data_IF_676704547041
#
_entry.id   IF_676704547041
#
_cell.length_a   1.000
_cell.length_b   1.000
_cell.length_c   1.000
_cell.angle_alpha   90.00
_cell.angle_beta   90.00
_cell.angle_gamma   90.00
#
_symmetry.space_group_name_H-M   'P 1'
#
loop_
_entity.id
_entity.type
_entity.pdbx_description
1 polymer ?
#
# COMPACT_ATOMS: atom_id res chain seq x y z
N UNK A 1 -4.67 -33.05 -11.42
CA UNK A 1 -5.51 -32.58 -10.22
C UNK A 1 -5.49 -31.27 -10.28
N UNK A 2 -6.16 -29.87 -10.48
CA UNK A 2 -6.32 -28.33 -9.92
C UNK A 2 -6.00 -28.46 -8.68
N UNK A 3 -4.53 -27.83 -8.56
CA UNK A 3 -4.52 -27.11 -6.66
C UNK A 3 -5.22 -25.82 -7.04
N UNK A 4 -6.88 -25.76 -7.31
CA UNK A 4 -7.53 -24.59 -7.28
C UNK A 4 -7.82 -23.48 -6.19
N UNK A 5 -6.94 -22.18 -6.00
CA UNK A 5 -7.12 -21.28 -4.42
C UNK A 5 -8.75 -21.47 -4.36
N UNK A 6 -8.25 -21.82 -3.25
CA UNK A 6 -9.57 -21.64 -2.26
C UNK A 6 -9.53 -20.37 -0.76
N UNK A 7 -10.77 -20.09 -1.06
CA UNK A 7 -10.56 -19.05 0.23
C UNK A 7 -12.18 -19.29 0.91
N UNK A 8 -11.90 -19.71 2.51
CA UNK A 8 -13.27 -19.71 2.85
C UNK A 8 -12.88 -18.05 3.79
N UNK A 9 -14.55 -18.30 4.37
CA UNK A 9 -14.64 -17.26 5.87
C UNK A 9 -15.34 -17.95 6.87
N UNK A 10 -14.84 -17.74 7.88
CA UNK A 10 -15.17 -18.16 9.03
C UNK A 10 -15.92 -17.32 10.08
N UNK A 11 -17.12 -17.81 10.83
CA UNK A 11 -17.60 -16.27 11.41
C UNK A 11 -16.61 -15.79 12.44
N UNK A 12 -15.97 -16.58 13.35
CA UNK A 12 -15.01 -16.58 14.13
C UNK A 12 -13.74 -17.29 14.18
N UNK A 13 -12.84 -17.22 14.93
CA UNK A 13 -11.40 -17.90 15.18
C UNK A 13 -11.45 -17.96 16.52
N UNK A 14 -11.64 -18.16 17.79
CA UNK A 14 -11.84 -18.04 18.98
C UNK A 14 -9.79 -19.05 19.71
N UNK A 15 -9.34 -17.96 20.44
CA UNK A 15 -8.12 -18.71 21.42
C UNK A 15 -8.29 -20.16 21.70
N UNK A 16 -7.64 -20.82 22.29
CA UNK A 16 -8.05 -21.82 23.27
C UNK A 16 -7.75 -21.37 24.59
N UNK A 17 -7.29 -20.03 24.90
CA UNK A 17 -7.51 -18.95 26.41
C UNK A 17 -7.11 -18.01 25.96
N UNK A 18 -8.64 -17.11 26.18
CA UNK A 18 -8.53 -15.86 26.19
C UNK A 18 -7.21 -15.03 26.83
N UNK A 19 -6.65 -13.29 26.78
CA UNK A 19 -5.67 -12.99 27.59
C UNK A 19 -6.25 -12.60 29.17
N UNK A 20 -5.36 -13.34 29.88
CA UNK A 20 -5.99 -12.96 31.64
C UNK A 20 -5.15 -13.34 32.35
N UNK A 21 -5.17 -13.67 33.50
CA UNK A 21 -4.64 -14.45 34.76
C UNK A 21 -5.88 -15.62 35.12
N UNK A 22 -5.09 -17.14 35.12
CA UNK A 22 -5.36 -18.01 34.90
C UNK A 22 -5.06 -18.39 36.42
N UNK A 23 -6.00 -19.43 36.80
CA UNK A 23 -5.27 -20.76 38.31
C UNK A 23 -5.13 -21.88 37.67
N UNK A 24 -4.69 -22.51 37.23
CA UNK A 24 -4.36 -24.30 37.81
C UNK A 24 -4.65 -24.89 39.00
N UNK A 25 -6.11 -25.57 39.42
CA UNK A 25 -5.70 -26.38 40.36
C UNK A 25 -5.57 -27.91 39.99
N UNK A 26 -4.87 -28.49 40.14
CA UNK A 26 -4.19 -30.17 40.67
C UNK A 26 -4.19 -31.32 41.55
N UNK A 27 -4.67 -32.56 41.53
CA UNK A 27 -5.19 -33.28 42.33
C UNK A 27 -4.83 -34.35 41.73
N UNK A 28 -4.57 -35.27 42.61
CA UNK A 28 -4.78 -37.10 42.33
C UNK A 28 -5.75 -37.54 42.49
N UNK A 29 -6.93 -38.59 41.79
CA UNK A 29 -7.80 -39.56 42.34
C UNK A 29 -7.04 -40.66 42.66
N UNK A 30 -6.91 -41.05 43.51
CA UNK A 30 -6.39 -42.52 44.10
C UNK A 30 -7.41 -43.29 44.07
N UNK A 31 -9.16 -43.07 43.53
CA UNK A 31 -9.88 -43.83 43.37
C UNK A 31 -10.83 -44.36 45.36
N UNK A 32 -10.55 -45.19 45.49
CA UNK A 32 -10.62 -45.77 46.84
C UNK A 32 -9.94 -45.20 48.43
N UNK A 33 -9.18 -44.61 47.68
CA UNK A 33 -7.95 -43.70 48.34
C UNK A 33 -8.22 -42.45 48.43
N UNK A 34 -9.39 -41.63 47.72
CA UNK A 34 -9.32 -40.78 48.09
C UNK A 34 -8.84 -39.40 46.76
N UNK A 35 -9.23 -38.15 47.01
CA UNK A 35 -8.42 -37.39 46.15
C UNK A 35 -7.39 -36.91 47.34
N UNK A 36 -5.77 -36.44 46.54
CA UNK A 36 -4.98 -35.43 47.67
C UNK A 36 -5.55 -34.04 47.63
N UNK A 37 -4.42 -33.29 48.31
CA UNK A 37 -4.08 -31.69 48.17
C UNK A 37 -3.97 -31.37 46.83
N UNK A 38 -4.91 -30.22 46.66
CA UNK A 38 -5.22 -29.30 45.35
C UNK A 38 -3.96 -28.36 45.65
N UNK A 39 -3.46 -28.52 44.62
CA UNK A 39 -2.19 -28.08 44.15
C UNK A 39 -3.06 -26.73 43.48
N UNK A 40 -2.45 -25.64 43.46
CA UNK A 40 -2.82 -24.25 42.91
C UNK A 40 -1.99 -23.46 42.22
N UNK A 41 -1.62 -23.33 40.79
CA UNK A 41 -0.69 -22.68 40.34
C UNK A 41 -1.17 -21.31 39.45
N UNK A 42 -0.87 -20.04 39.60
CA UNK A 42 -1.43 -19.31 38.90
C UNK A 42 -0.30 -18.62 37.30
N UNK A 43 -1.06 -18.62 36.38
CA UNK A 43 -0.12 -18.42 35.49
C UNK A 43 -0.86 -17.34 34.12
N UNK A 44 -0.16 -16.33 33.02
CA UNK A 44 -0.61 -15.27 32.94
C UNK A 44 -0.77 -15.83 30.91
N UNK A 45 -2.11 -15.53 30.38
CA UNK A 45 -1.68 -15.64 28.98
C UNK A 45 -2.04 -14.11 28.79
N UNK A 46 -0.53 -13.40 28.22
CA UNK A 46 -0.38 -12.43 27.43
C UNK A 46 -0.97 -11.71 26.23
N UNK A 47 -1.56 -10.86 25.65
CA UNK A 47 -1.93 -10.42 24.54
C UNK A 47 -1.89 -8.68 24.37
N UNK A 48 -2.31 -8.19 23.04
CA UNK A 48 -2.55 -7.26 23.19
C UNK A 48 -4.08 -6.38 24.04
N UNK A 49 -3.33 -5.08 24.31
CA UNK A 49 -4.31 -4.64 25.48
C UNK A 49 -4.58 -3.04 24.83
N UNK A 50 -3.63 -2.06 24.92
CA UNK A 50 -3.57 -0.47 25.14
C UNK A 50 -2.63 -0.55 23.63
N UNK A 51 -2.37 -1.07 22.75
CA UNK A 51 -1.23 -0.94 21.93
C UNK A 51 -1.12 -2.08 20.77
N UNK A 52 -1.02 -2.26 19.56
CA UNK A 52 -0.45 -3.11 18.51
C UNK A 52 0.50 -3.05 18.30
N UNK A 53 1.60 -4.10 17.90
CA UNK A 53 2.62 -4.15 17.36
C UNK A 53 2.38 -3.73 15.62
N UNK A 54 3.37 -2.95 15.15
CA UNK A 54 3.69 -3.18 13.93
C UNK A 54 3.20 -4.26 12.97
N UNK A 55 3.61 -5.13 13.76
CA UNK A 55 3.49 -6.54 12.53
C UNK A 55 1.78 -7.21 12.48
N UNK A 56 1.14 -6.43 13.43
CA UNK A 56 -0.57 -6.86 13.38
C UNK A 56 -1.24 -6.39 12.34
N UNK A 57 -0.90 -5.40 11.81
CA UNK A 57 -2.19 -4.61 10.73
C UNK A 57 -1.43 -5.31 9.55
N UNK A 58 -1.62 -6.14 8.83
CA UNK A 58 -1.25 -6.62 7.01
C UNK A 58 -1.86 -5.47 6.38
N UNK A 59 -2.90 -5.06 6.70
CA UNK A 59 -3.61 -4.00 5.46
C UNK A 59 -4.43 -3.52 5.89
N UNK A 60 -5.09 -2.05 5.76
CA UNK A 60 -6.09 -1.65 5.45
C UNK A 60 -6.61 -0.69 4.14
N UNK A 61 -8.04 -0.60 4.07
CA UNK A 61 -9.03 -0.16 2.97
C UNK A 61 -10.29 0.75 3.36
N UNK A 62 -10.19 1.89 2.75
CA UNK A 62 -9.29 2.46 1.71
C UNK A 62 -7.86 2.81 2.64
N UNK A 63 -6.93 3.09 1.38
CA UNK A 63 -5.21 2.88 1.83
C UNK A 63 -5.22 4.27 2.90
N UNK A 64 -3.98 4.33 3.61
CA UNK A 64 -3.73 5.37 4.14
C UNK A 64 -3.74 6.56 3.21
N UNK A 65 -4.28 7.90 3.32
CA UNK A 65 -3.95 9.29 2.99
C UNK A 65 -4.42 8.87 0.89
N UNK A 66 -5.35 7.82 0.69
CA UNK A 66 -5.54 7.80 -0.50
C UNK A 66 -7.14 8.41 -0.80
N UNK A 67 -7.44 8.83 -2.10
CA UNK A 67 -8.46 9.34 -2.68
C UNK A 67 -8.83 8.29 -3.41
N UNK A 68 -10.13 8.21 -3.30
CA UNK A 68 -11.00 7.08 -4.23
C UNK A 68 -12.48 7.59 -4.59
N UNK A 69 -13.45 6.57 -4.98
CA UNK A 69 -14.53 6.13 -4.99
C UNK A 69 -14.83 5.38 -3.69
N UNK A 70 -14.34 5.58 -2.36
CA UNK A 70 -15.22 4.86 -1.25
C UNK A 70 -16.40 4.96 -0.80
N UNK A 71 -17.49 5.71 -1.42
CA UNK A 71 -19.03 5.86 -0.68
C UNK A 71 -19.62 4.99 -0.69
N UNK A 72 -19.23 3.95 -1.32
CA UNK A 72 -20.10 2.72 -1.44
C UNK A 72 -19.57 1.11 -0.53
N UNK A 73 -18.43 1.32 -0.21
CA UNK A 73 -17.84 0.82 0.72
C UNK A 73 -17.45 0.81 2.02
N UNK A 74 -17.86 0.17 2.71
CA UNK A 74 -17.47 0.02 4.44
C UNK A 74 -15.35 -0.27 4.40
N UNK A 75 -15.16 0.82 4.89
CA UNK A 75 -13.97 0.41 5.73
C UNK A 75 -13.56 -0.82 6.14
N UNK A 76 -12.35 -1.49 5.87
CA UNK A 76 -12.16 -2.47 6.69
C UNK A 76 -10.69 -2.63 7.11
N UNK A 77 -10.29 -3.65 8.21
CA UNK A 77 -8.74 -3.84 8.76
C UNK A 77 -8.38 -4.95 8.39
N UNK A 78 -7.06 -5.62 8.13
CA UNK A 78 -6.91 -7.09 8.12
C UNK A 78 -5.99 -7.33 8.83
N UNK A 79 -5.80 -7.72 9.93
CA UNK A 79 -5.12 -8.25 11.03
C UNK A 79 -4.59 -9.47 10.67
N UNK A 80 -3.02 -9.95 10.81
CA UNK A 80 -2.30 -11.27 11.05
C UNK A 80 -2.46 -12.29 11.81
N UNK A 81 -3.14 -11.71 12.93
CA UNK A 81 -3.25 -12.71 13.78
C UNK A 81 -4.87 -13.14 14.09
N UNK A 82 -5.32 -14.32 13.10
CA UNK A 82 -6.71 -14.59 13.66
C UNK A 82 -7.21 -15.07 14.07
N UNK A 83 -6.98 -14.62 15.96
CA UNK A 83 -7.68 -15.15 17.20
C UNK A 83 -7.45 -13.55 17.89
N UNK A 84 -6.87 -12.32 17.28
CA UNK A 84 -7.02 -10.96 17.65
C UNK A 84 -8.32 -10.81 18.37
N UNK A 85 -8.99 -10.61 17.46
CA UNK A 85 -10.36 -9.78 18.01
C UNK A 85 -11.55 -10.32 19.08
N UNK A 86 -10.98 -11.65 19.27
CA UNK A 86 -11.87 -12.79 20.03
C UNK A 86 -10.47 -12.76 21.41
N UNK A 87 -9.26 -12.66 21.13
CA UNK A 87 -8.35 -13.03 22.67
C UNK A 87 -8.94 -11.73 24.16
N UNK A 88 -9.69 -11.04 24.01
CA UNK A 88 -10.43 -10.55 24.77
C UNK A 88 -11.95 -10.32 25.14
N UNK A 89 -12.60 -9.92 26.23
CA UNK A 89 -14.11 -9.80 26.03
C UNK A 89 -14.87 -8.46 25.96
N UNK A 90 -15.75 -8.26 25.73
CA UNK A 90 -16.09 -6.89 26.02
C UNK A 90 -16.75 -6.62 27.42
N UNK A 91 -16.90 -7.90 28.11
CA UNK A 91 -17.46 -7.99 29.22
C UNK A 91 -16.79 -7.47 30.71
N UNK A 92 -17.25 -6.88 31.61
CA UNK A 92 -16.50 -6.47 32.81
C UNK A 92 -15.27 -7.95 33.73
N UNK A 93 -14.45 -7.74 33.61
CA UNK A 93 -13.52 -8.77 34.27
C UNK A 93 -14.15 -8.95 35.91
N UNK A 94 -14.32 -8.31 36.64
CA UNK A 94 -15.06 -8.54 37.47
C UNK A 94 -16.08 -9.95 37.94
N UNK A 95 -16.97 -10.05 36.81
CA UNK A 95 -18.01 -10.68 36.62
C UNK A 95 -17.30 -12.18 36.18
N UNK A 96 -15.98 -12.36 35.71
CA UNK A 96 -15.47 -13.36 35.22
C UNK A 96 -14.70 -14.23 36.33
N UNK A 97 -15.17 -14.90 37.14
CA UNK A 97 -14.29 -15.96 38.00
C UNK A 97 -14.13 -16.99 36.34
N UNK A 98 -12.63 -17.41 35.99
CA UNK A 98 -12.81 -18.08 35.09
C UNK A 98 -12.88 -19.49 35.86
N UNK A 99 -14.25 -20.28 36.27
CA UNK A 99 -14.34 -21.47 36.38
C UNK A 99 -14.54 -21.86 34.75
N UNK A 100 -13.73 -22.59 33.60
CA UNK A 100 -14.31 -22.86 32.51
C UNK A 100 -15.05 -23.62 32.90
N UNK A 101 -16.88 -22.93 32.30
CA UNK A 101 -17.89 -23.98 32.08
C UNK A 101 -17.52 -24.98 30.66
N UNK A 102 -17.38 -26.38 31.41
CA UNK A 102 -17.49 -27.45 30.44
C UNK A 102 -18.93 -27.46 29.64
N UNK A 103 -18.80 -26.56 28.98
CA UNK A 103 -20.37 -26.11 28.09
C UNK A 103 -19.59 -25.81 26.67
N UNK A 104 -20.38 -25.90 25.50
CA UNK A 104 -19.98 -24.75 24.13
C UNK A 104 -19.89 -24.15 24.00
N UNK A 105 -18.70 -23.14 23.63
CA UNK A 105 -18.56 -21.74 23.57
C UNK A 105 -19.90 -21.47 23.11
N UNK A 106 -20.23 -20.01 23.37
CA UNK A 106 -21.49 -19.53 22.68
C UNK A 106 -20.77 -19.21 21.14
N UNK A 107 -21.93 -19.77 19.94
CA UNK A 107 -21.83 -19.80 18.43
C UNK A 107 -21.16 -18.74 18.19
N UNK A 108 -21.14 -16.86 19.08
CA UNK A 108 -20.74 -16.13 18.45
C UNK A 108 -20.28 -14.91 19.89
N UNK A 109 -19.32 -15.02 19.81
CA UNK A 109 -18.28 -14.24 20.91
C UNK A 109 -18.56 -12.90 19.67
N UNK A 110 -18.95 -11.71 20.72
CA UNK A 110 -18.57 -10.68 19.66
C UNK A 110 -16.94 -10.01 19.89
N UNK A 111 -16.40 -9.33 18.42
CA UNK A 111 -14.65 -9.06 19.25
C UNK A 111 -14.69 -7.89 20.20
N UNK A 112 -13.78 -8.06 20.63
CA UNK A 112 -13.76 -6.88 21.62
C UNK A 112 -12.76 -5.66 20.88
N UNK A 113 -12.91 -5.62 19.82
CA UNK A 113 -12.13 -4.40 18.84
C UNK A 113 -13.31 -4.18 17.60
N UNK A 114 -13.45 -2.79 17.63
CA UNK A 114 -14.35 -2.23 16.58
C UNK A 114 -14.00 -1.29 15.83
N UNK A 115 -14.11 -1.06 14.54
CA UNK A 115 -13.71 -0.31 13.31
C UNK A 115 -14.11 0.74 13.15
N UNK A 116 -14.23 1.81 14.18
CA UNK A 116 -15.09 3.29 14.05
C UNK A 116 -14.71 4.41 12.81
N UNK A 117 -15.74 4.75 12.26
CA UNK A 117 -15.70 5.47 11.49
C UNK A 117 -15.98 6.87 11.52
N UNK A 118 -15.19 8.28 11.63
CA UNK A 118 -15.76 9.56 12.13
C UNK A 118 -15.58 10.25 10.38
N UNK A 119 -16.67 10.96 10.06
CA UNK A 119 -16.71 12.16 9.29
C UNK A 119 -15.80 13.22 9.26
N UNK A 120 -15.65 14.36 8.96
CA UNK A 120 -14.60 15.20 8.76
C UNK A 120 -15.37 16.31 10.07
N UNK A 121 -16.39 16.75 10.41
CA UNK A 121 -16.77 17.44 11.49
C UNK A 121 -16.79 16.64 12.41
N UNK A 122 -16.57 14.88 12.98
CA UNK A 122 -16.89 14.09 13.79
C UNK A 122 -14.89 13.76 14.14
N UNK A 123 -14.35 14.56 13.53
CA UNK A 123 -13.01 13.61 13.54
C UNK A 123 -12.27 14.44 14.98
N UNK A 124 -11.83 13.15 16.11
CA UNK A 124 -11.30 13.73 17.19
C UNK A 124 -9.88 12.89 16.77
N UNK A 125 -8.85 14.17 17.20
CA UNK A 125 -7.04 14.11 17.36
C UNK A 125 -7.20 12.86 18.29
N UNK A 126 -6.12 11.77 18.29
CA UNK A 126 -5.52 10.66 19.17
C UNK A 126 -4.93 11.48 19.78
N UNK A 127 -5.11 11.45 20.35
CA UNK A 127 -4.08 11.67 21.80
C UNK A 127 -2.60 10.46 21.95
N UNK A 128 -1.61 10.68 22.68
CA UNK A 128 -0.73 9.79 22.79
C UNK A 128 -0.55 10.27 25.03
N UNK A 129 -0.65 9.28 25.73
CA UNK A 129 -0.55 9.24 26.85
C UNK A 129 0.04 7.69 27.44
N UNK A 130 -0.54 7.74 28.55
CA UNK A 130 -0.17 6.42 29.58
C UNK A 130 -1.68 5.81 30.02
N UNK A 131 -1.23 4.51 30.29
CA UNK A 131 -2.67 3.60 30.62
C UNK A 131 -3.33 4.25 31.31
N UNK A 132 -2.26 5.03 33.01
CA UNK A 132 -2.76 5.96 33.72
C UNK A 132 -4.18 6.71 33.84
N UNK A 133 -3.46 7.37 32.19
CA UNK A 133 -4.43 8.52 32.00
C UNK A 133 -5.88 8.12 32.04
N UNK A 134 -5.94 6.87 31.48
CA UNK A 134 -7.47 6.30 31.24
C UNK A 134 -7.69 5.66 32.40
N UNK A 135 -7.46 5.34 33.30
CA UNK A 135 -7.74 5.36 35.14
C UNK A 135 -8.69 6.76 35.40
N UNK A 136 -8.22 7.64 35.02
CA UNK A 136 -8.10 9.21 35.29
C UNK A 136 -8.78 10.55 34.21
N UNK A 137 -9.90 9.63 33.41
CA UNK A 137 -10.57 10.58 32.60
C UNK A 137 -10.65 11.66 32.88
N UNK A 138 -10.66 13.33 32.32
CA UNK A 138 -11.24 14.49 33.09
C UNK A 138 -13.17 14.39 33.45
N UNK A 139 -13.52 15.35 34.51
CA UNK A 139 -14.87 15.37 35.03
C UNK A 139 -15.53 15.24 33.51
N UNK A 140 -16.57 14.54 33.65
CA UNK A 140 -17.91 14.44 32.70
C UNK A 140 -17.93 13.45 31.62
N UNK A 141 -16.40 12.43 31.58
CA UNK A 141 -15.40 12.02 30.59
C UNK A 141 -15.70 10.08 31.37
N UNK A 142 -16.20 9.09 30.42
CA UNK A 142 -16.73 8.08 31.08
C UNK A 142 -15.77 7.24 30.07
N UNK A 143 -15.02 6.23 31.37
CA UNK A 143 -14.00 4.76 30.66
C UNK A 143 -14.37 3.65 31.67
N UNK A 144 -14.74 2.59 30.79
CA UNK A 144 -15.02 1.65 31.73
C UNK A 144 -14.24 1.30 32.71
N UNK A 145 -14.51 0.23 34.25
CA UNK A 145 -13.38 0.60 34.95
C UNK A 145 -12.66 -1.23 34.81
N UNK A 146 -11.39 -1.38 34.06
CA UNK A 146 -10.59 -2.06 34.27
C UNK A 146 -9.68 -2.44 35.27
N UNK A 147 -9.04 -4.01 35.18
CA UNK A 147 -8.41 -4.04 35.97
C UNK A 147 -6.85 -3.92 35.77
N UNK A 148 -6.45 -2.73 36.21
CA UNK A 148 -5.12 -2.69 35.01
C UNK A 148 -3.86 -2.43 36.37
N UNK A 149 -3.11 -3.51 36.26
CA UNK A 149 -1.96 -4.24 36.79
C UNK A 149 -1.04 -2.39 37.01
N UNK A 150 0.30 -2.77 37.72
CA UNK A 150 0.93 -2.08 38.09
C UNK A 150 1.98 -2.00 36.71
N UNK A 151 2.36 -2.65 36.13
CA UNK A 151 2.97 -3.03 34.68
C UNK A 151 2.79 -2.37 33.73
N UNK A 152 1.11 -2.33 33.61
CA UNK A 152 0.99 -2.11 32.43
C UNK A 152 -0.22 -0.30 32.65
N UNK A 153 -0.03 0.03 34.08
CA UNK A 153 -0.26 1.84 34.27
C UNK A 153 1.10 2.48 33.22
N UNK A 154 2.16 2.18 33.21
CA UNK A 154 3.12 3.07 32.64
C UNK A 154 3.44 2.65 30.95
N UNK A 155 2.79 1.85 30.68
CA UNK A 155 2.78 1.57 29.09
C UNK A 155 2.36 2.67 28.40
N UNK A 156 2.75 3.23 27.57
CA UNK A 156 2.15 3.97 26.11
C UNK A 156 0.83 3.49 25.48
N UNK A 157 0.17 4.41 25.49
CA UNK A 157 -1.62 3.90 24.81
C UNK A 157 -1.85 5.28 24.04
N UNK A 158 -2.52 5.35 22.75
CA UNK A 158 -3.60 6.17 22.34
C UNK A 158 -5.00 6.34 22.54
N UNK A 159 -5.37 7.34 22.71
CA UNK A 159 -7.13 7.31 23.36
C UNK A 159 -7.34 8.76 22.56
N UNK A 160 -9.05 8.68 22.44
CA UNK A 160 -9.90 9.77 22.00
C UNK A 160 -11.01 9.83 23.20
N UNK A 161 -11.07 11.08 23.08
CA UNK A 161 -12.38 11.51 23.74
C UNK A 161 -13.60 11.46 22.69
N UNK A 162 -14.95 11.01 22.96
CA UNK A 162 -15.50 11.17 21.88
C UNK A 162 -16.77 11.68 22.59
N UNK A 163 -18.33 12.69 21.88
CA UNK A 163 -19.27 12.94 22.48
C UNK A 163 -19.83 11.63 22.57
N UNK A 164 -21.12 11.67 23.59
CA UNK A 164 -21.69 10.66 23.88
C UNK A 164 -22.52 10.39 22.39
N UNK A 165 -22.94 11.66 22.33
CA UNK A 165 -24.35 11.77 20.90
C UNK A 165 -23.73 10.68 19.78
N UNK A 166 -22.55 11.06 19.34
CA UNK A 166 -21.73 10.08 18.24
C UNK A 166 -21.46 8.84 18.70
N UNK A 167 -21.12 8.48 19.63
CA UNK A 167 -20.82 7.24 19.95
C UNK A 167 -22.14 6.33 19.99
N UNK A 168 -23.31 6.84 20.76
CA UNK A 168 -24.78 6.59 20.67
C UNK A 168 -25.29 5.96 19.41
N UNK A 169 -24.53 6.81 18.34
CA UNK A 169 -25.37 6.89 16.90
C UNK A 169 -24.66 5.66 16.05
N UNK A 170 -22.93 5.48 16.36
CA UNK A 170 -22.15 4.52 15.18
C UNK A 170 -22.17 3.37 15.98
N UNK A 171 -21.98 3.25 17.43
CA UNK A 171 -21.49 1.85 18.22
C UNK A 171 -22.67 0.77 17.81
N UNK A 172 -22.27 -0.34 17.40
CA UNK A 172 -23.36 -1.40 16.58
C UNK A 172 -23.74 -2.21 18.22
N UNK A 173 -24.87 -2.98 17.77
CA UNK A 173 -25.35 -3.97 19.10
C UNK A 173 -24.31 -4.84 19.42
N UNK A 174 -24.12 -5.99 20.32
CA UNK A 174 -23.11 -7.07 20.18
C UNK A 174 -23.59 -7.71 19.49
N UNK A 175 -24.36 -8.27 18.56
CA UNK A 175 -24.88 -9.14 17.68
C UNK A 175 -24.20 -8.24 16.02
N UNK A 176 -24.49 -7.38 16.17
CA UNK A 176 -23.50 -6.59 14.79
C UNK A 176 -22.21 -6.51 14.72
N UNK A 177 -21.79 -6.62 16.16
CA UNK A 177 -20.30 -6.93 16.68
C UNK A 177 -19.34 -8.04 15.66
N UNK A 178 -20.51 -8.97 15.92
CA UNK A 178 -20.07 -10.30 15.78
C UNK A 178 -20.44 -10.65 14.26
N UNK A 179 -20.90 -10.13 13.43
CA UNK A 179 -21.22 -9.88 11.84
C UNK A 179 -20.25 -8.86 11.39
N UNK A 180 -19.29 -8.05 11.69
CA UNK A 180 -18.59 -6.99 11.56
C UNK A 180 -17.11 -7.79 11.16
N UNK A 181 -16.91 -8.93 11.97
CA UNK A 181 -15.70 -9.65 12.35
C UNK A 181 -15.51 -10.83 11.51
N UNK A 182 -14.51 -11.46 11.01
CA UNK A 182 -14.79 -12.30 10.33
C UNK A 182 -13.16 -12.94 10.40
N UNK A 183 -13.03 -14.29 10.24
CA UNK A 183 -11.43 -14.92 9.99
C UNK A 183 -11.65 -15.38 8.61
N UNK A 184 -10.95 -15.29 7.61
CA UNK A 184 -10.10 -15.83 6.28
C UNK A 184 -8.92 -16.33 6.26
N UNK A 185 -9.66 -17.56 5.67
CA UNK A 185 -9.06 -18.97 5.02
C UNK A 185 -8.44 -19.24 3.79
N UNK A 186 -6.94 -18.78 3.29
CA UNK A 186 -6.53 -18.48 2.12
C UNK A 186 -6.06 -20.21 1.91
N UNK A 187 -6.28 -20.68 0.77
CA UNK A 187 -5.46 -21.62 0.50
C UNK A 187 -4.47 -21.59 -0.66
N UNK A 188 -3.54 -21.97 -0.73
CA UNK A 188 -2.57 -21.34 -1.94
C UNK A 188 -2.24 -22.44 -3.20
N UNK A 189 -2.36 -22.20 -4.20
CA UNK A 189 -2.06 -23.23 -5.46
C UNK A 189 -0.82 -24.61 -4.86
N UNK A 190 -0.08 -23.58 -4.31
CA UNK A 190 1.17 -24.53 -3.56
C UNK A 190 1.22 -24.98 -2.42
N UNK A 191 -0.45 -25.67 -1.76
CA UNK A 191 -0.79 -25.83 -0.46
C UNK A 191 -0.63 -24.93 1.02
N UNK A 192 0.22 -23.89 0.56
CA UNK A 192 0.37 -23.01 1.76
C UNK A 192 -1.37 -22.61 2.38
N UNK A 193 -1.27 -22.64 3.88
CA UNK A 193 -2.64 -21.84 4.11
C UNK A 193 -2.21 -20.63 5.08
N UNK A 194 -3.21 -19.99 4.59
CA UNK A 194 -2.63 -18.71 5.63
C UNK A 194 -3.92 -18.31 6.06
N UNK A 195 -4.17 -17.58 7.16
CA UNK A 195 -5.29 -17.09 8.07
C UNK A 195 -5.33 -15.51 8.15
N UNK A 196 -5.94 -14.69 8.56
CA UNK A 196 -6.05 -13.47 8.91
C UNK A 196 -7.64 -13.46 9.35
N UNK A 197 -7.51 -12.30 10.48
CA UNK A 197 -9.20 -11.80 10.87
C UNK A 197 -9.58 -10.59 9.92
N UNK A 198 -10.41 -10.20 9.76
CA UNK A 198 -10.87 -9.24 9.26
C UNK A 198 -12.35 -8.44 10.03
N UNK A 199 -12.10 -7.00 10.29
CA UNK A 199 -12.98 -6.41 11.11
C UNK A 199 -13.57 -4.93 9.99
N UNK A 200 -14.74 -5.02 9.74
CA UNK A 200 -15.06 -4.11 8.62
C UNK A 200 -16.16 -3.01 10.00
N UNK A 201 -16.07 -1.82 9.05
CA UNK A 201 -16.89 -0.65 9.82
C UNK A 201 -18.42 -0.72 9.75
N UNK A 202 -19.10 -0.12 10.27
CA UNK A 202 -20.59 -0.30 9.63
C UNK A 202 -21.17 0.68 9.28
N UNK A 203 -20.48 1.81 9.07
CA UNK A 203 -20.74 3.23 8.14
C UNK A 203 -19.84 3.65 6.82
N UNK A 204 -20.66 4.58 6.08
CA UNK A 204 -19.73 4.54 4.66
C UNK A 204 -19.16 5.91 5.04
N UNK A 205 -18.39 5.77 4.62
CA UNK A 205 -17.79 6.93 3.88
C UNK A 205 -18.70 8.34 3.97
N UNK A 206 -18.43 9.87 4.27
CA UNK A 206 -18.90 10.97 3.42
C UNK A 206 -18.69 11.25 2.72
N UNK A 207 -19.21 11.67 0.97
CA UNK A 207 -18.79 11.83 -0.08
C UNK A 207 -18.84 13.13 0.01
N UNK A 208 -18.19 14.16 -0.69
CA UNK A 208 -18.21 15.54 -1.51
C UNK A 208 -17.35 16.21 -2.69
N UNK A 209 -18.37 16.79 -2.90
CA UNK A 209 -17.39 17.34 -4.29
C UNK A 209 -16.16 17.62 -4.45
N UNK A 210 -15.50 17.82 -3.14
CA UNK A 210 -13.89 18.20 -3.45
C UNK A 210 -13.20 16.78 -2.61
N UNK A 211 -14.23 15.80 -2.00
CA UNK A 211 -13.47 14.59 -1.44
C UNK A 211 -14.13 14.82 0.12
N UNK A 212 -14.80 13.69 0.56
CA UNK A 212 -15.37 14.37 1.77
C UNK A 212 -13.79 13.21 2.56
N UNK A 213 -13.25 14.09 3.68
CA UNK A 213 -12.49 13.31 4.80
C UNK A 213 -12.96 11.99 5.52
N UNK A 214 -12.47 11.27 5.79
CA UNK A 214 -12.90 10.57 7.20
C UNK A 214 -11.70 9.62 7.11
N UNK A 215 -11.63 9.48 8.88
CA UNK A 215 -10.64 9.09 8.98
C UNK A 215 -11.26 7.40 10.26
N UNK A 216 -10.72 6.53 10.10
CA UNK A 216 -11.18 5.33 10.73
C UNK A 216 -10.50 4.86 11.75
N UNK A 217 -10.54 4.26 13.06
CA UNK A 217 -9.88 3.91 14.50
C UNK A 217 -10.10 2.49 14.64
N UNK A 218 -9.74 1.44 14.97
CA UNK A 218 -9.64 0.56 15.63
C UNK A 218 -9.17 0.77 16.83
N UNK A 219 -10.48 0.56 17.10
CA UNK A 219 -10.71 1.21 19.18
C UNK A 219 -11.07 -0.37 19.76
N UNK A 220 -10.78 -0.32 20.74
CA UNK A 220 -10.94 -1.59 22.15
C UNK A 220 -12.46 -0.86 22.64
N UNK A 221 -12.98 -1.99 22.82
CA UNK A 221 -14.75 -2.77 23.33
C UNK A 221 -14.48 -3.12 24.75
N UNK A 222 -13.22 -3.26 25.14
CA UNK A 222 -12.93 -3.87 26.60
C UNK A 222 -13.96 -3.31 27.81
N UNK A 223 -14.65 -4.29 28.45
CA UNK A 223 -15.31 -3.70 29.36
C UNK A 223 -16.45 -2.85 28.96
N UNK A 224 -16.96 -2.36 27.48
CA UNK A 224 -17.96 -1.75 27.03
C UNK A 224 -19.23 -2.62 27.37
N UNK A 225 -19.34 -3.80 27.92
CA UNK A 225 -20.99 -4.73 27.99
C UNK A 225 -21.76 -4.07 29.15
N UNK A 226 -22.81 -3.30 28.69
CA UNK A 226 -23.57 -2.57 29.58
C UNK A 226 -22.98 -1.14 29.94
N UNK A 227 -22.64 -0.77 28.88
CA UNK A 227 -21.87 0.91 29.25
C UNK A 227 -23.19 1.63 29.12
N UNK A 228 -24.11 1.45 28.50
CA UNK A 228 -25.66 2.41 28.69
C UNK A 228 -25.54 2.28 30.16
N UNK A 229 -25.82 1.84 31.31
CA UNK A 229 -26.27 1.82 32.40
C UNK A 229 -24.95 2.39 33.31
N UNK A 230 -24.10 2.50 33.05
CA UNK A 230 -22.90 3.10 33.35
C UNK A 230 -22.53 4.56 33.45
N UNK A 231 -23.32 4.67 32.42
CA UNK A 231 -22.55 6.64 31.17
C UNK A 231 -22.84 7.20 32.66
N UNK A 232 -24.17 7.26 33.28
CA UNK A 232 -24.99 8.51 34.14
C UNK A 232 -24.86 10.10 33.42
N UNK A 233 -24.17 10.94 33.87
CA UNK A 233 -24.75 12.19 33.15
C UNK A 233 -23.04 12.62 32.55
N UNK A 234 -22.35 11.61 32.73
CA UNK A 234 -21.26 12.21 31.66
C UNK A 234 -21.58 12.49 29.58
N UNK A 235 -20.75 13.02 29.53
CA UNK A 235 -20.71 13.53 28.08
C UNK A 235 -19.95 13.10 26.99
N UNK A 236 -18.96 12.87 27.39
CA UNK A 236 -18.11 12.33 26.66
C UNK A 236 -17.18 10.64 26.92
N UNK A 237 -17.08 9.78 25.82
CA UNK A 237 -16.49 8.30 26.16
C UNK A 237 -14.91 8.21 25.83
N UNK A 238 -14.43 8.05 26.66
CA UNK A 238 -12.90 7.58 26.32
C UNK A 238 -12.94 6.56 25.74
N UNK A 239 -12.16 6.30 24.85
CA UNK A 239 -11.71 5.21 23.49
C UNK A 239 -10.45 4.93 23.50
N UNK A 240 -9.76 3.83 23.51
CA UNK A 240 -8.25 3.51 23.16
C UNK A 240 -8.46 3.20 22.30
N UNK A 241 -7.32 3.74 21.04
CA UNK A 241 -7.44 3.65 20.00
C UNK A 241 -5.68 2.87 19.52
N UNK A 242 -5.95 1.77 19.13
CA UNK A 242 -5.20 0.71 18.87
C UNK A 242 -4.56 0.73 17.58
N UNK A 243 -5.23 1.33 16.39
CA UNK A 243 -4.33 1.98 15.00
C UNK A 243 -5.53 3.05 14.47
N UNK A 244 -5.29 3.96 13.73
CA UNK A 244 -5.65 5.08 12.92
C UNK A 244 -5.26 5.26 11.65
N UNK A 245 -5.67 5.80 10.88
CA UNK A 245 -5.85 6.37 9.25
C UNK A 245 -6.78 7.08 8.45
N UNK A 246 -6.38 8.26 7.70
CA UNK A 246 -7.45 8.74 6.95
C UNK A 246 -7.49 8.42 5.51
N UNK A 247 -8.73 9.01 5.02
CA UNK A 247 -8.45 8.46 3.62
C UNK A 247 -9.69 9.42 2.93
N UNK A 248 -9.63 9.88 1.72
CA UNK A 248 -11.06 10.88 0.69
C UNK A 248 -11.57 10.03 -0.05
N UNK A 249 -13.05 10.36 0.42
CA UNK A 249 -14.26 9.61 -0.75
C UNK A 249 -14.43 10.93 -1.32
N UNK A 250 -14.27 10.69 -3.05
CA UNK A 250 -14.95 11.71 -3.82
C UNK A 250 -16.17 11.02 -4.87
N UNK A 251 -16.87 11.46 -5.25
CA UNK A 251 -18.34 11.38 -6.26
C UNK A 251 -17.35 11.16 -7.61
N UNK A 252 -16.45 12.17 -8.04
CA UNK A 252 -16.15 12.08 -9.42
C UNK A 252 -14.77 11.05 -9.65
N UNK A 253 -14.77 10.11 -10.96
CA UNK A 253 -14.33 9.14 -11.37
C UNK A 253 -12.89 9.28 -11.58
N UNK A 254 -12.34 8.68 -10.08
CA UNK A 254 -10.69 7.76 -10.59
C UNK A 254 -10.36 6.84 -10.84
N UNK A 255 -11.34 6.17 -11.06
CA UNK A 255 -10.99 4.22 -11.26
C UNK A 255 -10.35 4.55 -12.89
N UNK A 256 -9.49 3.74 -13.07
CA UNK A 256 -9.11 3.12 -14.41
C UNK A 256 -9.94 3.15 -15.45
N UNK A 257 -11.11 2.34 -15.34
CA UNK A 257 -12.49 1.60 -16.01
C UNK A 257 -12.58 2.66 -16.80
N UNK A 258 -13.04 4.08 -15.41
CA UNK A 258 -13.92 4.76 -16.39
C UNK A 258 -13.19 5.91 -16.64
N UNK A 259 -11.78 5.71 -16.59
CA UNK A 259 -10.86 6.66 -17.37
C UNK A 259 -10.35 5.87 -18.86
N UNK A 260 -10.40 4.36 -18.80
CA UNK A 260 -10.47 3.83 -20.39
C UNK A 260 -12.09 4.15 -20.86
N UNK A 261 -13.11 4.40 -20.52
CA UNK A 261 -14.42 4.34 -21.44
C UNK A 261 -14.10 6.20 -21.47
N UNK A 262 -14.07 6.61 -20.84
CA UNK A 262 -13.61 8.40 -21.32
C UNK A 262 -12.48 8.48 -22.44
N UNK A 263 -11.63 7.53 -22.90
CA UNK A 263 -11.30 7.30 -23.78
C UNK A 263 -12.35 7.60 -25.23
N UNK A 264 -11.57 8.67 -26.21
CA UNK A 264 -12.50 8.60 -27.20
C UNK A 264 -11.36 7.06 -28.06
N UNK A 265 -12.14 6.92 -29.06
CA UNK A 265 -11.97 5.86 -29.64
C UNK A 265 -12.03 6.02 -31.33
N UNK A 266 -11.78 7.11 -31.56
CA UNK A 266 -11.78 7.41 -32.77
C UNK A 266 -10.79 7.97 -33.65
N UNK A 267 -10.04 8.70 -35.31
CA UNK A 267 -8.69 8.89 -35.36
C UNK A 267 -8.16 9.91 -34.10
N UNK A 268 -7.24 10.16 -34.36
CA UNK A 268 -6.76 11.68 -33.86
C UNK A 268 -6.60 12.77 -34.43
N UNK A 269 -7.70 13.36 -33.84
CA UNK A 269 -8.03 14.58 -35.20
C UNK A 269 -8.27 15.90 -34.50
N UNK A 270 -7.58 16.86 -34.19
CA UNK A 270 -8.05 18.25 -33.95
C UNK A 270 -9.14 18.58 -34.18
N UNK A 271 -9.85 18.85 -33.40
CA UNK A 271 -11.53 19.61 -32.82
C UNK A 271 -11.26 21.14 -33.31
N UNK A 272 -11.62 21.76 -34.37
CA UNK A 272 -11.64 23.14 -34.50
C UNK A 272 -11.84 22.83 -36.06
N UNK A 273 -12.31 24.36 -36.47
CA UNK A 273 -12.98 24.83 -37.08
C UNK A 273 -12.27 24.62 -38.78
N UNK A 274 -13.20 24.44 -39.75
CA UNK A 274 -13.00 24.48 -41.38
C UNK A 274 -12.73 25.93 -42.11
N UNK A 275 -11.18 26.37 -41.73
CA UNK A 275 -10.84 27.20 -42.60
C UNK A 275 -9.00 27.92 -42.57
N UNK A 276 -8.54 27.78 -43.24
CA UNK A 276 -7.17 28.16 -43.41
C UNK A 276 -6.58 27.02 -43.54
N UNK A 277 -4.74 27.98 -42.85
CA UNK A 277 -3.86 26.58 -43.46
C UNK A 277 -4.27 25.27 -42.23
N UNK A 278 -4.64 25.47 -41.15
CA UNK A 278 -5.30 24.30 -40.93
C UNK A 278 -6.02 23.31 -41.38
N UNK A 279 -6.55 23.99 -42.17
CA UNK A 279 -7.46 22.75 -43.24
C UNK A 279 -6.47 21.82 -44.21
N UNK A 280 -5.37 22.60 -44.86
CA UNK A 280 -4.38 21.31 -45.19
C UNK A 280 -3.22 21.08 -44.80
N UNK A 281 -3.02 21.42 -43.43
CA UNK A 281 -2.32 20.57 -42.67
C UNK A 281 -3.48 19.30 -41.69
N UNK A 282 -4.19 19.64 -41.45
CA UNK A 282 -5.74 18.53 -41.21
C UNK A 282 -5.79 17.62 -41.86
N UNK A 283 -5.88 18.12 -43.76
CA UNK A 283 -5.68 17.38 -44.89
C UNK A 283 -4.74 16.76 -45.44
N UNK A 284 -3.49 17.02 -44.72
CA UNK A 284 -1.91 15.71 -45.27
C UNK A 284 -2.25 15.25 -43.95
N UNK A 285 -2.90 14.95 -42.81
CA UNK A 285 -3.29 14.51 -41.59
C UNK A 285 -1.62 14.05 -40.31
N UNK A 286 -1.49 15.67 -40.64
CA UNK A 286 -0.70 16.17 -39.55
C UNK A 286 -1.57 16.55 -37.93
N UNK A 287 -0.96 16.40 -36.75
CA UNK A 287 -2.10 16.82 -36.01
C UNK A 287 -1.03 17.80 -34.91
N UNK A 288 -1.75 19.13 -34.55
CA UNK A 288 -0.67 19.51 -33.59
C UNK A 288 -1.06 18.99 -32.02
N UNK A 289 0.34 18.18 -31.38
CA UNK A 289 0.45 18.17 -30.38
C UNK A 289 0.82 18.75 -29.29
N UNK A 290 0.65 18.86 -27.63
CA UNK A 290 1.11 19.95 -26.96
C UNK A 290 2.73 19.00 -27.04
N UNK A 291 3.87 19.95 -26.91
CA UNK A 291 5.03 18.93 -27.07
C UNK A 291 5.90 19.64 -25.84
N UNK A 292 6.43 18.63 -25.00
CA UNK A 292 7.70 19.44 -23.84
C UNK A 292 8.90 19.06 -24.61
N UNK A 293 9.71 20.03 -24.79
CA UNK A 293 11.29 19.73 -25.11
C UNK A 293 11.91 19.26 -23.89
N UNK A 294 13.27 18.78 -24.14
CA UNK A 294 13.88 17.88 -23.61
C UNK A 294 14.63 18.44 -22.37
N UNK A 295 14.68 20.18 -22.98
CA UNK A 295 14.68 21.26 -22.08
C UNK A 295 13.84 21.63 -20.95
N UNK A 296 12.67 21.43 -21.01
CA UNK A 296 12.32 21.54 -20.28
C UNK A 296 10.84 22.78 -21.12
N UNK A 297 10.87 23.28 -22.07
CA UNK A 297 10.41 24.60 -22.51
C UNK A 297 9.13 23.56 -23.32
N UNK A 298 7.73 24.29 -23.12
CA UNK A 298 6.56 23.75 -23.72
C UNK A 298 6.44 24.77 -25.29
N UNK A 299 6.21 23.57 -26.08
CA UNK A 299 5.90 24.27 -27.51
C UNK A 299 4.41 23.75 -28.00
N UNK A 300 4.36 23.78 -29.34
CA UNK A 300 3.05 22.65 -30.17
C UNK A 300 4.55 22.17 -31.34
N UNK A 301 4.03 20.68 -31.13
CA UNK A 301 4.68 20.42 -32.50
C UNK A 301 3.82 19.10 -33.24
N UNK A 302 3.84 19.29 -34.34
CA UNK A 302 3.18 18.38 -35.30
C UNK A 302 3.62 16.90 -35.74
N UNK A 303 2.03 15.95 -35.24
CA UNK A 303 2.39 14.53 -35.77
C UNK A 303 1.57 13.71 -36.16
N UNK A 304 2.22 13.15 -37.85
CA UNK A 304 1.49 12.60 -38.46
C UNK A 304 1.90 11.12 -38.36
N UNK A 305 0.58 9.99 -38.11
CA UNK A 305 0.61 8.87 -38.10
C UNK A 305 1.40 8.39 -40.03
N UNK A 306 1.23 6.90 -39.02
CA UNK A 306 1.91 6.58 -40.35
C UNK A 306 1.48 6.05 -41.29
N UNK A 307 -0.33 6.42 -41.14
CA UNK A 307 -1.23 5.99 -42.45
C UNK A 307 -1.79 7.30 -42.88
N UNK A 308 -0.44 7.42 -43.67
CA UNK A 308 -0.52 8.82 -44.34
C UNK A 308 -1.69 9.32 -46.18
N UNK A 309 -2.66 10.17 -46.09
CA UNK A 309 -3.33 10.21 -46.85
C UNK A 309 -2.44 10.36 -48.32
N UNK A 310 -1.07 10.90 -48.25
CA UNK A 310 -0.62 11.32 -49.31
C UNK A 310 1.15 10.72 -49.20
N UNK A 311 1.71 10.41 -50.16
CA UNK A 311 2.59 9.04 -50.72
C UNK A 311 4.04 10.57 -50.54
N UNK A 312 4.82 10.34 -49.36
CA UNK A 312 5.99 10.99 -49.55
C UNK A 312 7.00 10.34 -50.09
N UNK A 313 7.73 11.28 -50.79
CA UNK A 313 8.99 10.96 -50.86
C UNK A 313 9.94 9.77 -50.15
N UNK A 314 10.37 8.88 -50.05
CA UNK A 314 11.91 8.46 -49.27
C UNK A 314 12.90 9.38 -49.33
N UNK A 315 13.06 10.02 -47.96
CA UNK A 315 14.26 10.15 -48.09
C UNK A 315 15.19 9.33 -47.35
N UNK A 316 16.67 9.70 -48.25
CA UNK A 316 17.40 8.88 -47.40
C UNK A 316 18.03 9.28 -45.91
N UNK A 317 17.79 8.13 -45.14
CA UNK A 317 17.99 7.97 -43.56
C UNK A 317 19.13 8.62 -43.60
N UNK A 318 19.51 10.02 -42.78
CA UNK A 318 20.71 10.22 -42.42
C UNK A 318 21.05 9.65 -41.30
N UNK A 319 22.17 8.62 -41.25
CA UNK A 319 23.03 7.89 -40.15
C UNK A 319 23.23 8.65 -38.98
N UNK A 320 23.41 9.60 -38.72
CA UNK A 320 24.09 10.45 -37.83
C UNK A 320 22.74 10.83 -36.42
N UNK A 321 21.67 10.34 -36.40
CA UNK A 321 21.00 10.44 -35.60
C UNK A 321 21.08 9.41 -34.64
N UNK A 322 21.50 9.25 -33.27
CA UNK A 322 20.96 8.56 -32.06
C UNK A 322 19.91 8.51 -30.84
N UNK A 323 19.54 9.74 -31.18
CA UNK A 323 18.52 10.00 -30.02
C UNK A 323 16.98 10.40 -31.37
N UNK A 324 15.85 10.24 -30.82
CA UNK A 324 14.78 10.79 -31.39
C UNK A 324 14.52 12.29 -31.55
N UNK A 325 15.27 13.07 -30.56
CA UNK A 325 15.68 14.19 -31.22
C UNK A 325 16.21 14.85 -32.40
N UNK A 326 17.19 14.12 -32.60
CA UNK A 326 17.78 14.54 -33.95
C UNK A 326 16.94 13.84 -35.55
N UNK A 327 15.60 13.43 -34.96
CA UNK A 327 14.57 13.42 -36.28
C UNK A 327 13.35 14.22 -35.99
N UNK A 328 13.70 15.42 -35.22
CA UNK A 328 12.67 16.32 -35.08
C UNK A 328 12.99 17.39 -36.82
N UNK A 329 11.65 17.24 -37.60
CA UNK A 329 11.90 17.94 -38.65
C UNK A 329 11.33 19.75 -38.42
N UNK A 330 12.12 20.45 -38.75
CA UNK A 330 11.59 21.66 -38.55
C UNK A 330 10.71 22.40 -39.84
N UNK A 331 9.81 22.92 -40.08
CA UNK A 331 9.10 23.28 -41.14
C UNK A 331 9.56 25.49 -40.85
N UNK A 332 10.26 25.89 -41.57
CA UNK A 332 10.66 27.37 -41.35
C UNK A 332 9.25 28.21 -42.23
N UNK A 333 8.59 27.59 -42.57
CA UNK A 333 7.55 28.36 -43.08
C UNK A 333 6.11 28.50 -41.91
N UNK A 334 5.98 27.26 -41.23
CA UNK A 334 5.08 27.46 -40.08
C UNK A 334 5.71 27.63 -38.72
N UNK A 335 7.02 27.58 -38.71
CA UNK A 335 7.57 27.46 -37.49
C UNK A 335 7.49 26.62 -36.23
N UNK A 336 7.12 25.61 -36.93
CA UNK A 336 6.63 24.40 -35.85
C UNK A 336 8.10 23.16 -36.16
N UNK A 337 8.08 22.13 -35.00
CA UNK A 337 8.48 21.08 -35.18
C UNK A 337 7.31 19.66 -36.08
N UNK A 338 7.86 19.14 -37.17
CA UNK A 338 7.33 17.78 -37.50
C UNK A 338 8.02 16.71 -36.42
N UNK A 339 7.59 15.87 -35.59
CA UNK A 339 7.98 14.68 -34.66
C UNK A 339 7.79 13.48 -35.04
N UNK A 340 7.02 13.22 -36.13
CA UNK A 340 6.70 11.96 -37.09
C UNK A 340 7.37 10.78 -37.27
N UNK A 341 8.37 11.40 -37.38
CA UNK A 341 10.40 10.37 -37.51
C UNK A 341 10.19 10.01 -36.17
N UNK A 342 10.77 11.36 -35.01
CA UNK A 342 11.06 10.93 -33.68
C UNK A 342 9.71 9.97 -32.83
N UNK A 343 8.78 10.15 -33.22
CA UNK A 343 7.94 9.21 -32.55
C UNK A 343 8.16 7.78 -33.34
N UNK A 344 8.40 7.81 -34.85
CA UNK A 344 8.52 6.20 -35.20
C UNK A 344 9.96 5.37 -34.83
N UNK A 345 11.04 6.35 -34.48
CA UNK A 345 12.07 6.26 -34.21
C UNK A 345 12.33 5.58 -33.02
N UNK A 346 10.74 6.51 -32.12
CA UNK A 346 11.02 5.95 -30.46
C UNK A 346 10.49 4.57 -30.62
N UNK A 347 9.15 4.47 -31.39
CA UNK A 347 8.44 3.36 -31.46
C UNK A 347 9.30 1.93 -31.54
N UNK A 348 9.80 2.14 -32.87
CA UNK A 348 10.61 0.67 -33.27
C UNK A 348 12.12 0.86 -32.33
N UNK A 349 12.28 1.80 -31.40
CA UNK A 349 13.48 1.70 -30.32
C UNK A 349 12.68 0.78 -29.56
N UNK A 350 11.46 1.01 -28.51
CA UNK A 350 10.63 0.29 -27.65
C UNK A 350 10.29 -1.25 -28.19
N UNK A 351 10.00 -1.35 -29.62
CA UNK A 351 9.47 -2.92 -30.35
C UNK A 351 10.87 -3.24 -30.06
N UNK A 352 12.42 -2.95 -30.72
CA UNK A 352 13.20 -3.75 -30.47
C UNK A 352 13.55 -4.30 -29.30
N UNK A 353 13.26 -3.10 -28.22
CA UNK A 353 13.80 -3.44 -26.60
C UNK A 353 12.83 -4.67 -26.43
N UNK A 354 11.35 -5.23 -26.53
CA UNK A 354 10.72 -5.38 -26.25
C UNK A 354 11.09 -7.38 -26.91
N UNK A 355 11.69 -7.48 -27.81
CA UNK A 355 12.36 -8.84 -28.19
C UNK A 355 13.91 -8.77 -27.50
N UNK A 356 13.89 -9.59 -26.35
CA UNK A 356 15.12 -10.22 -26.00
C UNK A 356 16.20 -10.31 -26.71
N UNK A 357 15.92 -11.16 -27.85
CA UNK A 357 16.92 -11.35 -29.06
C UNK A 357 17.19 -10.33 -29.26
N UNK A 358 16.76 -9.05 -29.96
CA UNK A 358 17.14 -7.90 -30.32
C UNK A 358 17.96 -7.15 -29.04
N UNK A 359 17.54 -7.08 -28.76
CA UNK A 359 17.80 -6.18 -26.74
C UNK A 359 19.92 -7.04 -26.60
N UNK A 360 19.64 -8.13 -26.36
CA UNK A 360 21.31 -8.87 -26.14
C UNK A 360 21.87 -8.59 -27.61
N UNK A 361 21.28 -8.77 -28.63
CA UNK A 361 22.39 -8.21 -30.02
C UNK A 361 23.01 -6.65 -29.92
N UNK A 362 21.80 -5.60 -29.89
CA UNK A 362 21.89 -4.05 -29.38
C UNK A 362 23.31 -4.36 -28.02
N UNK A 363 23.10 -4.81 -26.78
CA UNK A 363 23.75 -4.78 -25.81
C UNK A 363 25.42 -5.58 -26.69
N UNK A 364 25.59 -6.27 -27.33
CA UNK A 364 26.66 -6.81 -27.55
C UNK A 364 27.56 -5.87 -28.63
N UNK A 365 26.23 -5.80 -29.24
CA UNK A 365 26.98 -4.46 -30.46
C UNK A 365 28.01 -3.09 -29.77
N UNK A 366 27.03 -2.46 -29.00
CA UNK A 366 27.37 -1.27 -27.92
C UNK A 366 28.50 -1.77 -26.89
N UNK A 367 28.58 -2.72 -26.63
CA UNK A 367 30.10 -3.50 -26.09
C UNK A 367 31.33 -3.69 -26.89
N UNK A 368 31.12 -4.34 -28.06
CA UNK A 368 31.93 -4.30 -29.29
C UNK A 368 32.22 -2.95 -29.37
N UNK A 369 31.92 -2.12 -29.98
CA UNK A 369 31.97 -0.64 -30.15
C UNK A 369 32.62 0.13 -28.86
N UNK A 370 32.53 0.18 -27.83
CA UNK A 370 32.96 0.50 -26.66
C UNK A 370 34.44 0.19 -26.79
N UNK A 371 34.53 -1.43 -26.90
CA UNK A 371 36.08 -1.94 -27.03
C UNK A 371 36.61 -0.92 -28.18
N UNK A 372 36.43 -1.38 -29.16
CA UNK A 372 37.24 -0.72 -30.26
C UNK A 372 37.20 0.92 -30.27
N UNK A 373 36.65 1.57 -29.98
CA UNK A 373 36.29 3.52 -29.52
C UNK A 373 37.63 3.32 -28.24
N UNK A 374 37.80 2.43 -27.44
CA UNK A 374 38.42 2.47 -26.35
C UNK A 374 39.78 2.34 -26.94
N UNK A 375 40.33 1.39 -27.98
CA UNK A 375 41.37 0.89 -28.30
C UNK A 375 41.91 1.79 -29.43
N UNK A 376 40.70 2.43 -30.03
CA UNK A 376 41.64 3.80 -30.86
C UNK A 376 41.82 4.81 -29.94
N UNK A 377 41.00 5.24 -28.90
CA UNK A 377 41.73 5.91 -27.59
C UNK A 377 43.63 5.74 -27.56
N UNK A 378 43.17 4.78 -27.02
CA UNK A 378 44.68 4.66 -26.31
C UNK A 378 45.42 4.11 -27.60
N UNK A 379 45.21 3.46 -28.70
CA UNK A 379 46.23 3.82 -29.75
C UNK A 379 46.61 5.46 -30.13
N UNK A 380 45.90 5.99 -30.11
CA UNK A 380 45.94 7.65 -30.41
C UNK A 380 46.81 8.29 -28.94
N UNK A 381 46.41 7.96 -27.97
CA UNK A 381 47.30 8.16 -26.86
C UNK A 381 48.72 8.00 -26.67
N UNK A 382 49.20 6.60 -27.10
CA UNK A 382 50.23 5.80 -27.27
C UNK A 382 50.98 6.62 -27.99
N UNK A 383 50.55 6.66 -29.26
CA UNK A 383 51.67 7.41 -30.21
C UNK A 383 51.72 8.64 -30.27
N UNK A 384 50.82 9.76 -28.93
CA UNK A 384 50.87 11.23 -28.55
C UNK A 384 52.34 10.93 -28.16
N UNK A 385 52.53 10.00 -26.78
CA UNK A 385 53.46 9.57 -26.36
C UNK A 385 54.42 8.73 -26.90
N UNK A 386 54.69 8.49 -27.91
CA UNK A 386 56.17 8.09 -29.03
C UNK A 386 56.12 6.81 -27.88
N UNK A 387 55.17 5.58 -27.56
CA UNK A 387 54.92 4.54 -26.59
C UNK A 387 55.05 3.69 -27.84
N UNK A 388 55.47 2.51 -28.24
CA UNK A 388 54.83 1.64 -28.94
C UNK A 388 55.06 -0.15 -28.06
N UNK A 389 53.87 -0.46 -28.11
CA UNK A 389 53.87 -1.55 -26.89
C UNK A 389 54.00 -2.82 -28.33
N UNK A 390 54.96 -3.62 -28.00
CA UNK A 390 55.52 -4.88 -28.75
C UNK A 390 54.15 -6.01 -29.63
N UNK A 391 54.51 -6.62 -30.45
CA UNK A 391 53.80 -7.04 -31.28
C UNK A 391 51.97 -7.84 -30.52
N UNK A 392 51.07 -7.74 -30.63
CA UNK A 392 49.76 -8.10 -30.09
C UNK A 392 49.89 -8.01 -28.18
N UNK A 393 50.43 -6.98 -27.61
CA UNK A 393 49.93 -6.61 -26.26
C UNK A 393 49.30 -5.41 -26.00
N UNK A 394 48.25 -5.44 -25.26
CA UNK A 394 47.45 -4.53 -24.99
C UNK A 394 48.46 -2.77 -24.28
N UNK A 395 47.79 -2.27 -24.73
CA UNK A 395 48.48 -0.97 -24.29
C UNK A 395 48.24 -0.82 -22.50
N UNK A 396 47.55 -1.42 -21.72
CA UNK A 396 47.27 -1.77 -20.09
C UNK A 396 48.09 -2.84 -19.87
N UNK A 397 48.56 -3.77 -20.67
CA UNK A 397 49.53 -4.83 -20.09
C UNK A 397 50.49 -4.58 -20.30
N UNK A 398 51.20 -3.89 -21.00
CA UNK A 398 52.34 -3.56 -21.67
C UNK A 398 53.03 -2.36 -20.45
N UNK A 399 51.74 -1.53 -19.59
CA UNK A 399 52.00 -0.20 -18.79
C UNK A 399 51.86 -1.34 -17.33
N UNK A 400 50.90 -1.84 -16.82
CA UNK A 400 50.95 -2.59 -16.19
C UNK A 400 52.59 -3.76 -15.71
N UNK A 401 53.04 -4.19 -17.16
CA UNK A 401 54.28 -5.27 -17.11
C UNK A 401 55.55 -3.82 -16.67
N UNK A 402 55.66 -2.57 -17.03
CA UNK A 402 56.83 -1.71 -16.93
C UNK A 402 56.51 -0.92 -15.79
N UNK A 403 55.12 -0.94 -14.96
CA UNK A 403 55.38 -0.69 -13.72
C UNK A 403 55.53 -1.68 -12.58
N UNK A 404 55.67 -3.53 -13.26
CA UNK A 404 55.94 -4.39 -12.33
C UNK A 404 57.34 -4.10 -12.32
N UNK A 405 58.17 -3.97 -13.37
CA UNK A 405 59.55 -4.29 -14.17
C UNK A 405 60.47 -2.96 -13.25
N UNK A 406 59.62 -1.83 -13.18
CA UNK A 406 60.20 -0.71 -12.82
C UNK A 406 59.49 -0.28 -11.27
N UNK A 407 59.31 -1.38 -10.71
CA UNK A 407 58.84 -1.09 -9.17
C UNK A 407 59.55 -0.23 -8.19
N UNK A 408 60.69 -0.74 -8.05
CA UNK A 408 62.04 -0.05 -7.69
C UNK A 408 62.57 1.55 -7.58
N UNK A 409 61.87 1.97 -8.90
CA UNK A 409 62.82 3.30 -9.36
C UNK A 409 61.58 4.47 -9.34
N UNK A 410 60.24 3.21 -9.00
CA UNK A 410 59.51 4.84 -8.53
C UNK A 410 58.48 5.01 -6.96
N UNK A 411 59.59 4.63 -6.22
CA UNK A 411 59.40 4.50 -5.10
C UNK A 411 60.49 5.40 -4.89
#
# INVERSE_FOLDING_TARGET
>A
MDSKKEIKLEESCLPALESGEYQISAYVDGGKLGRSQVEREVFRVEGPRFALDQGDVISVYPGEGTTGRYGNLLPHIVLGRKTLPWERSIAHEQKRRICRQTGPLPSKEPPWMFLLLLWEQEIVDVRQGKVTDLEHPPEGCFFPELLIEDEEREQECGYIDLPREIFEEVLPTEEELALLSHARRIRTAEGGETWVSILTGNRLPSVGKEGGRSRAYLISLEGFRGWESMLGEKRDIRLVVLHSWEFYAVEEPQGFLEICHGLQKGRLEASGSEGGELSRIKGNGYMPLPHQLRQGSRTVSFYRGPLTPEAEPLEEVREENWCADGWYRYDPEMGVFDVSYAAAWQLGRILALQDPSAAAGIQKARRAFRIRNQREQEKKALKKHQVSPGQGETAGKWLIRQLCENKEKLL
#
